data_IF_152891950585
#
_entry.id   IF_152891950585
#
_cell.length_a   1.000
_cell.length_b   1.000
_cell.length_c   1.000
_cell.angle_alpha   90.00
_cell.angle_beta   90.00
_cell.angle_gamma   90.00
#
_symmetry.space_group_name_H-M   'P 1'
#
loop_
_entity.id
_entity.type
_entity.pdbx_description
1 polymer ?
#
# COMPACT_ATOMS: atom_id res chain seq x y z
N UNK A 1 7.19 20.19 22.52
CA UNK A 1 6.28 21.07 22.42
C UNK A 1 6.52 22.28 21.46
N UNK A 2 7.77 22.08 20.41
CA UNK A 2 7.68 23.26 19.32
C UNK A 2 7.02 22.53 18.11
N UNK A 3 6.56 21.61 17.81
CA UNK A 3 5.93 20.84 16.78
C UNK A 3 4.76 20.94 16.47
N UNK A 4 3.83 21.43 17.26
CA UNK A 4 2.49 21.59 17.30
C UNK A 4 1.63 23.24 16.52
N UNK A 5 3.35 23.86 16.85
CA UNK A 5 3.27 25.29 16.27
C UNK A 5 3.77 25.86 15.13
N UNK A 6 4.23 24.72 13.74
CA UNK A 6 3.66 24.82 12.84
C UNK A 6 2.97 24.95 11.60
N UNK A 7 1.64 24.29 12.54
CA UNK A 7 0.50 25.14 11.48
C UNK A 7 -0.01 26.24 11.51
N UNK A 8 0.96 27.65 11.12
CA UNK A 8 0.30 28.30 11.21
C UNK A 8 -0.20 29.23 9.47
N UNK A 9 -1.19 29.69 9.92
CA UNK A 9 -1.72 30.00 8.37
C UNK A 9 -1.10 30.31 7.34
N UNK A 10 0.38 30.92 7.55
CA UNK A 10 0.62 31.90 6.78
C UNK A 10 1.96 30.85 6.27
N UNK A 11 1.94 29.66 6.35
CA UNK A 11 3.28 28.86 5.68
C UNK A 11 2.51 27.72 4.74
N UNK A 12 1.62 27.86 4.42
CA UNK A 12 0.74 26.61 3.12
C UNK A 12 1.07 27.04 2.19
N UNK A 13 2.11 26.45 1.55
CA UNK A 13 2.60 26.32 -0.27
C UNK A 13 1.94 25.26 0.03
N UNK A 14 1.29 24.87 -1.52
CA UNK A 14 1.06 23.72 -2.43
C UNK A 14 3.27 22.80 -2.36
N UNK A 15 3.37 23.81 -2.41
CA UNK A 15 5.14 23.31 -2.69
C UNK A 15 5.58 23.09 -1.87
N UNK A 16 5.47 23.16 -0.64
CA UNK A 16 5.82 22.46 0.74
C UNK A 16 5.54 21.08 1.41
N UNK A 17 6.26 20.32 1.08
CA UNK A 17 6.85 19.01 1.74
C UNK A 17 6.83 19.17 2.95
N UNK A 18 6.15 17.85 3.81
CA UNK A 18 6.12 17.66 5.00
C UNK A 18 6.58 15.56 5.68
N UNK A 19 7.57 15.34 6.34
CA UNK A 19 7.72 14.46 6.47
C UNK A 19 6.79 14.26 8.39
N UNK A 20 6.07 13.04 7.84
CA UNK A 20 5.85 12.64 9.33
C UNK A 20 6.62 11.84 10.40
N UNK A 21 6.23 12.70 11.84
CA UNK A 21 7.28 11.73 12.73
C UNK A 21 6.11 11.11 13.41
N UNK A 22 5.05 10.89 13.11
CA UNK A 22 4.65 9.57 13.93
C UNK A 22 3.55 9.06 12.46
N UNK A 23 3.19 7.71 13.06
CA UNK A 23 2.14 6.83 11.97
C UNK A 23 0.48 7.79 12.58
N UNK A 24 -0.41 7.53 11.29
CA UNK A 24 -1.17 8.49 11.18
C UNK A 24 -2.53 8.09 10.38
N UNK A 25 -3.45 7.88 10.83
CA UNK A 25 -4.97 7.56 10.00
C UNK A 25 -5.50 8.27 8.74
N UNK A 26 -5.62 7.39 7.45
CA UNK A 26 -6.12 8.32 6.48
C UNK A 26 -7.46 7.96 6.21
N UNK A 27 -8.16 9.05 5.66
CA UNK A 27 -9.72 8.96 5.95
C UNK A 27 -10.44 9.56 4.06
N UNK A 28 -11.40 8.94 3.42
CA UNK A 28 -12.18 8.87 2.82
C UNK A 28 -12.08 10.21 2.55
N UNK A 29 -13.22 10.95 3.58
CA UNK A 29 -13.55 11.87 3.59
C UNK A 29 -13.39 12.99 4.36
N UNK A 30 -13.24 14.14 4.50
CA UNK A 30 -13.34 15.57 5.72
C UNK A 30 -14.36 15.02 6.80
N UNK A 31 -15.15 14.33 6.53
CA UNK A 31 -15.87 13.62 7.83
C UNK A 31 -16.56 12.00 7.57
N UNK A 32 -16.17 11.88 8.66
CA UNK A 32 -16.60 10.01 8.51
C UNK A 32 -15.48 9.64 9.32
N UNK A 33 -15.71 8.21 9.32
CA UNK A 33 -14.81 7.36 9.95
C UNK A 33 -13.82 6.53 9.14
N UNK A 34 -14.69 6.34 7.71
CA UNK A 34 -13.85 5.31 6.88
C UNK A 34 -12.13 5.43 6.47
N UNK A 35 -11.59 4.83 7.36
CA UNK A 35 -10.13 4.34 6.93
C UNK A 35 -10.13 4.08 5.53
N UNK A 36 -9.15 5.08 4.78
CA UNK A 36 -8.66 4.18 3.56
C UNK A 36 -6.92 3.80 3.14
N UNK A 37 -6.79 4.11 4.19
CA UNK A 37 -5.18 3.89 4.91
C UNK A 37 -4.75 4.19 6.05
N UNK A 38 -3.62 3.39 7.20
CA UNK A 38 -2.68 4.03 7.81
C UNK A 38 -1.40 4.27 6.94
N UNK A 39 -0.83 5.47 7.54
CA UNK A 39 0.55 5.58 6.76
C UNK A 39 1.43 5.73 7.88
N UNK A 40 2.44 5.38 7.87
CA UNK A 40 3.91 5.36 8.76
C UNK A 40 4.52 6.53 8.82
N UNK A 41 5.15 6.47 9.87
CA UNK A 41 6.45 7.95 9.90
C UNK A 41 7.32 8.03 8.64
N UNK A 42 7.70 8.65 8.98
CA UNK A 42 8.85 9.01 8.02
C UNK A 42 8.38 9.03 6.32
N UNK A 43 7.34 9.11 6.10
CA UNK A 43 6.55 9.45 4.50
C UNK A 43 6.43 10.65 4.34
N UNK A 44 6.48 11.24 3.58
CA UNK A 44 6.60 12.52 3.04
C UNK A 44 4.58 13.07 2.58
N UNK A 45 4.59 14.24 2.74
CA UNK A 45 3.09 14.46 1.97
C UNK A 45 3.36 16.28 1.82
N UNK A 46 2.29 16.55 0.70
CA UNK A 46 2.03 17.76 1.07
C UNK A 46 0.25 17.87 0.93
N UNK A 47 -0.36 19.42 1.59
CA UNK A 47 -1.65 19.97 1.37
C UNK A 47 -1.61 20.26 -0.15
N UNK A 48 -2.88 19.54 -0.34
CA UNK A 48 -3.57 19.40 -1.35
C UNK A 48 -5.13 20.94 -1.49
N UNK A 49 -5.41 20.48 -0.52
CA UNK A 49 -7.04 21.30 -0.18
C UNK A 49 -6.92 22.79 -0.27
N UNK A 50 -7.28 23.32 -1.15
CA UNK A 50 -7.79 24.72 -2.07
C UNK A 50 -8.43 25.41 -1.50
N UNK A 51 -9.52 24.54 0.03
CA UNK A 51 -9.91 25.51 1.00
C UNK A 51 -9.27 25.70 2.14
N UNK A 52 -8.19 25.26 2.29
CA UNK A 52 -7.37 25.33 3.64
C UNK A 52 -7.21 26.32 4.49
N UNK A 53 -6.90 27.71 3.49
CA UNK A 53 -6.36 29.17 4.25
C UNK A 53 -7.94 29.50 4.40
N UNK A 54 -9.07 29.21 3.57
CA UNK A 54 -10.64 30.02 4.08
C UNK A 54 -11.09 29.61 5.28
N UNK A 55 -10.68 28.24 5.79
CA UNK A 55 -11.71 27.19 6.72
C UNK A 55 -10.73 26.59 8.04
N UNK A 56 -9.35 27.22 8.15
CA UNK A 56 -8.88 26.52 9.16
C UNK A 56 -8.84 26.47 10.55
N UNK A 57 -9.56 27.54 10.95
CA UNK A 57 -9.93 27.26 12.60
C UNK A 57 -11.65 26.05 12.27
N UNK A 58 -11.91 25.79 11.60
CA UNK A 58 -13.14 25.23 11.54
C UNK A 58 -12.62 23.41 10.90
N UNK A 59 -11.74 23.51 10.17
CA UNK A 59 -11.07 22.23 9.95
C UNK A 59 -10.60 21.07 10.53
N UNK A 60 -11.17 20.14 11.05
CA UNK A 60 -10.62 19.38 11.21
C UNK A 60 -9.46 17.79 10.91
N UNK A 61 -9.79 18.24 9.55
CA UNK A 61 -9.02 17.96 8.36
C UNK A 61 -8.08 18.15 7.50
N UNK A 62 -7.09 17.67 6.93
CA UNK A 62 -6.74 18.26 5.61
C UNK A 62 -6.77 17.31 4.49
N UNK A 63 -6.94 17.45 3.52
CA UNK A 63 -6.40 16.77 1.84
C UNK A 63 -4.74 16.77 1.83
N UNK A 64 -4.68 15.79 1.83
CA UNK A 64 -3.09 15.63 1.98
C UNK A 64 -2.72 14.67 0.04
N UNK A 65 -1.32 14.81 -0.49
CA UNK A 65 -0.96 14.08 -0.90
C UNK A 65 0.54 13.06 -0.85
N UNK A 66 0.55 12.12 -0.64
CA UNK A 66 1.90 11.60 -0.16
C UNK A 66 2.87 11.25 -1.67
N UNK A 67 4.16 11.47 -1.17
CA UNK A 67 5.61 11.61 -2.38
C UNK A 67 5.86 10.38 -2.84
N UNK A 68 5.33 9.94 -2.21
CA UNK A 68 6.28 7.81 -2.68
C UNK A 68 5.20 7.40 -3.52
N UNK A 69 3.96 7.65 -3.73
CA UNK A 69 3.32 6.78 -4.16
C UNK A 69 1.83 7.73 -4.57
N UNK A 70 1.89 8.99 -4.83
CA UNK A 70 0.67 9.95 -4.98
C UNK A 70 -0.64 9.99 -4.17
N UNK A 71 -0.40 8.66 -3.19
CA UNK A 71 -2.23 8.50 -2.81
C UNK A 71 -2.51 10.24 -2.08
N UNK A 72 -3.79 10.31 -2.44
CA UNK A 72 -4.65 10.97 -1.61
C UNK A 72 -5.39 10.89 -0.58
N UNK A 73 -5.23 11.48 0.41
CA UNK A 73 -6.33 11.20 1.95
C UNK A 73 -6.71 12.37 2.51
N UNK A 74 -7.50 12.02 3.67
CA UNK A 74 -7.93 13.38 4.34
C UNK A 74 -7.15 12.52 5.89
N UNK A 75 -6.63 13.89 6.24
CA UNK A 75 -5.58 13.58 7.38
C UNK A 75 -6.25 14.13 8.70
N UNK A 76 -5.97 13.59 9.99
CA UNK A 76 -6.94 14.82 11.02
C UNK A 76 -5.47 15.61 11.60
N UNK A 77 -6.31 17.22 11.70
CA UNK A 77 -4.88 17.93 11.84
C UNK A 77 -4.60 17.75 13.23
N UNK A 78 -5.34 17.18 14.08
CA UNK A 78 -4.68 17.36 16.03
C UNK A 78 -3.80 16.40 16.15
N UNK A 79 -3.38 15.14 14.91
CA UNK A 79 -3.03 14.13 15.27
C UNK A 79 -1.45 14.34 13.86
N UNK A 80 -1.12 15.19 14.08
CA UNK A 80 -0.15 15.62 12.98
C UNK A 80 0.80 15.84 13.64
N UNK A 81 2.48 14.93 14.17
CA UNK A 81 3.68 15.66 14.30
C UNK A 81 4.29 15.72 12.72
N UNK A 82 4.62 16.33 12.72
CA UNK A 82 5.59 17.05 11.35
C UNK A 82 6.55 17.64 11.65
N UNK A 83 7.96 17.47 10.33
CA UNK A 83 8.75 18.95 10.12
C UNK A 83 8.86 19.07 8.23
N UNK A 84 9.50 20.39 8.18
CA UNK A 84 9.09 20.61 6.92
C UNK A 84 10.26 20.28 6.34
N UNK A 85 10.22 19.57 5.25
CA UNK A 85 11.01 18.89 4.60
C UNK A 85 11.33 19.47 3.09
N UNK A 86 13.12 19.53 2.86
CA UNK A 86 13.56 20.43 1.69
C UNK A 86 14.33 18.76 0.63
N UNK A 87 13.43 18.68 -0.59
CA UNK A 87 12.93 17.68 -1.16
C UNK A 87 14.61 17.46 -2.18
N UNK A 88 15.32 18.68 -2.43
CA UNK A 88 16.54 19.45 -2.91
C UNK A 88 17.66 18.15 -2.14
N UNK A 89 17.36 17.93 -0.65
CA UNK A 89 18.01 16.86 0.47
C UNK A 89 17.95 15.70 -0.21
N UNK A 90 16.78 15.15 -0.52
CA UNK A 90 16.74 13.96 -1.33
C UNK A 90 17.04 12.91 -1.80
N UNK A 91 18.16 11.92 -1.64
CA UNK A 91 18.84 10.54 -2.41
C UNK A 91 17.03 10.18 -2.83
N UNK A 92 17.15 10.31 -4.38
CA UNK A 92 15.92 9.17 -4.57
C UNK A 92 16.86 8.21 -5.31
N UNK A 93 16.34 7.34 -4.23
CA UNK A 93 17.12 5.66 -4.49
C UNK A 93 15.75 5.04 -5.83
N UNK A 94 15.92 4.93 -6.58
CA UNK A 94 15.33 4.23 -8.10
C UNK A 94 15.94 2.46 -8.37
N UNK A 95 15.01 1.78 -7.44
CA UNK A 95 15.44 0.27 -7.70
C UNK A 95 15.02 0.15 -9.22
N UNK A 96 15.79 -0.74 -9.80
CA UNK A 96 15.61 -1.19 -11.27
C UNK A 96 15.54 -2.80 -10.76
N UNK A 97 14.92 -3.70 -12.47
CA UNK A 97 14.27 -5.00 -12.13
C UNK A 97 15.29 -5.65 -11.12
N UNK A 98 17.25 -5.65 -11.69
CA UNK A 98 17.41 -6.62 -10.97
C UNK A 98 17.48 -6.30 -9.58
N UNK A 99 17.33 -5.28 -8.75
CA UNK A 99 17.63 -4.58 -7.63
C UNK A 99 16.29 -5.56 -7.02
N UNK A 100 15.73 -5.20 -7.65
CA UNK A 100 14.39 -5.62 -7.06
C UNK A 100 14.09 -7.10 -6.71
N UNK A 101 14.59 -7.81 -7.86
CA UNK A 101 14.92 -9.47 -7.97
C UNK A 101 15.80 -9.95 -6.68
N UNK A 102 17.06 -8.98 -6.31
CA UNK A 102 17.69 -9.60 -5.64
C UNK A 102 17.24 -9.35 -3.96
N UNK A 103 16.24 -7.95 -3.94
CA UNK A 103 15.57 -8.03 -2.77
C UNK A 103 14.21 -8.98 -2.52
N UNK A 104 13.44 -9.81 -3.06
CA UNK A 104 12.91 -10.75 -3.10
C UNK A 104 12.60 -11.69 -2.01
N UNK A 105 13.49 -12.19 -1.85
CA UNK A 105 13.95 -13.33 -1.02
C UNK A 105 13.54 -12.64 0.44
N UNK A 106 13.77 -11.24 0.98
CA UNK A 106 14.05 -10.48 1.94
C UNK A 106 12.69 -9.87 2.50
N UNK A 107 11.97 -9.52 1.35
CA UNK A 107 10.51 -9.04 1.44
C UNK A 107 9.50 -10.20 1.29
N UNK A 108 9.61 -11.43 0.97
CA UNK A 108 8.73 -12.62 1.43
C UNK A 108 9.39 -12.95 2.83
N UNK A 109 10.54 -13.15 3.18
CA UNK A 109 11.04 -13.42 4.82
C UNK A 109 10.15 -12.05 5.32
N UNK A 110 10.30 -11.04 5.01
CA UNK A 110 9.35 -10.57 6.10
C UNK A 110 7.66 -10.19 6.38
N UNK A 111 7.40 -10.90 5.08
CA UNK A 111 5.99 -10.71 4.90
C UNK A 111 5.91 -12.36 6.03
N UNK A 112 6.25 -13.42 5.29
CA UNK A 112 5.96 -14.44 6.40
C UNK A 112 6.45 -14.26 8.15
N UNK A 113 7.05 -13.12 8.38
CA UNK A 113 7.44 -12.73 10.27
C UNK A 113 6.33 -11.78 10.43
N UNK A 114 5.30 -11.34 9.51
CA UNK A 114 4.09 -10.74 9.82
C UNK A 114 3.15 -11.98 10.04
N UNK A 115 3.13 -12.94 8.99
CA UNK A 115 2.24 -14.43 9.10
C UNK A 115 2.01 -15.01 10.12
N UNK A 116 3.54 -14.98 10.82
CA UNK A 116 3.57 -15.76 12.22
C UNK A 116 2.90 -14.90 13.53
N UNK A 117 2.98 -13.79 13.20
CA UNK A 117 2.45 -12.76 14.39
C UNK A 117 0.79 -13.20 14.58
N UNK A 118 0.62 -12.85 15.71
CA UNK A 118 -1.32 -12.60 16.14
C UNK A 118 -1.52 -11.53 15.06
N UNK A 119 -2.15 -11.34 13.86
CA UNK A 119 -2.65 -10.24 12.94
C UNK A 119 -4.46 -10.99 12.70
N UNK A 120 -5.06 -9.54 12.21
CA UNK A 120 -5.99 -9.56 11.90
C UNK A 120 -6.24 -8.70 10.67
N UNK A 121 -7.12 -8.69 9.57
CA UNK A 121 -7.77 -7.68 8.74
C UNK A 121 -7.67 -6.54 8.73
N UNK A 122 -7.33 -5.81 9.16
CA UNK A 122 -7.52 -4.06 9.24
C UNK A 122 -8.05 -3.61 7.58
N UNK A 123 -9.06 -2.82 7.09
CA UNK A 123 -9.28 -2.05 5.80
C UNK A 123 -8.49 -0.71 6.40
N UNK A 124 -7.98 -0.25 4.82
CA UNK A 124 -6.79 0.59 4.87
C UNK A 124 -5.51 0.22 5.62
N UNK A 125 -5.05 -0.61 6.09
CA UNK A 125 -4.22 -1.00 6.93
C UNK A 125 -2.91 -1.40 6.68
N UNK A 126 -1.84 -0.59 7.15
CA UNK A 126 -0.43 -0.62 6.23
C UNK A 126 0.35 -0.99 7.34
N UNK A 127 0.02 -0.77 8.71
CA UNK A 127 1.40 -0.20 9.90
C UNK A 127 1.81 -1.43 10.49
N UNK A 128 0.87 -2.36 10.50
CA UNK A 128 0.73 -3.86 11.37
C UNK A 128 0.54 -3.41 12.69
N UNK A 129 0.06 -4.64 13.48
CA UNK A 129 0.42 -5.96 12.78
C UNK A 129 -0.63 -6.15 11.79
N UNK A 130 -1.94 -5.33 11.88
CA UNK A 130 -3.23 -5.97 10.87
C UNK A 130 -2.94 -4.92 9.11
N UNK A 131 -3.15 -5.53 8.44
CA UNK A 131 -2.83 -5.49 7.07
C UNK A 131 -4.60 -5.37 6.45
N UNK A 132 -4.54 -4.43 5.11
CA UNK A 132 -5.32 -5.12 4.13
C UNK A 132 -4.74 -6.28 3.21
N UNK A 133 -5.11 -6.64 1.95
CA UNK A 133 -4.38 -7.30 0.91
C UNK A 133 -3.10 -6.49 0.25
N UNK A 134 -3.37 -5.09 0.00
CA UNK A 134 -2.61 -4.24 -0.78
C UNK A 134 -1.78 -3.68 0.03
N UNK A 135 -2.00 -3.13 1.10
CA UNK A 135 -1.29 -2.66 2.42
C UNK A 135 0.15 -3.74 3.11
N UNK A 136 0.04 -4.90 3.06
CA UNK A 136 0.89 -6.11 3.07
C UNK A 136 1.53 -6.02 2.68
N UNK A 137 1.49 -6.04 0.77
CA UNK A 137 2.22 -6.04 -0.16
C UNK A 137 3.10 -4.52 -0.25
N UNK A 138 2.76 -3.45 0.21
CA UNK A 138 3.02 -2.22 0.09
C UNK A 138 3.92 -1.98 0.72
N UNK A 139 3.75 -2.29 2.17
CA UNK A 139 4.67 -2.22 3.07
C UNK A 139 5.59 -3.54 2.97
N UNK A 140 5.36 -4.28 2.52
CA UNK A 140 6.66 -5.25 2.88
C UNK A 140 7.68 -5.05 1.63
N UNK A 141 7.70 -4.44 0.52
CA UNK A 141 8.04 -3.60 -0.95
C UNK A 141 8.49 -1.87 -0.42
N UNK A 142 8.15 -1.55 0.73
CA UNK A 142 8.67 -0.27 1.13
C UNK A 142 9.45 -0.47 1.94
N UNK A 143 9.22 -1.34 3.03
CA UNK A 143 10.54 -1.43 4.08
C UNK A 143 11.83 -2.16 3.30
N UNK A 144 11.59 -2.31 1.93
CA UNK A 144 12.90 -2.81 1.17
C UNK A 144 13.46 -1.68 0.26
N UNK A 145 13.06 -0.44 0.39
CA UNK A 145 12.76 0.47 -0.31
C UNK A 145 12.43 0.98 -1.44
N UNK A 146 11.56 -0.08 -1.72
CA UNK A 146 10.62 -0.20 -2.92
C UNK A 146 9.24 0.69 -3.01
N UNK A 147 8.66 1.71 -3.36
CA UNK A 147 8.03 2.00 -3.72
C UNK A 147 7.08 1.57 -5.07
N UNK A 148 5.71 1.53 -4.31
CA UNK A 148 4.63 0.52 -5.40
C UNK A 148 3.52 1.33 -4.71
N UNK A 149 2.62 1.56 -5.50
CA UNK A 149 1.29 2.23 -5.50
C UNK A 149 0.23 1.29 -4.63
N UNK A 150 -0.50 2.12 -3.75
CA UNK A 150 -1.26 1.48 -2.73
C UNK A 150 -2.76 0.60 -2.94
N UNK A 151 -3.42 0.40 -4.04
CA UNK A 151 -4.26 -0.07 -4.09
C UNK A 151 -4.23 -1.05 -5.06
N UNK A 152 -4.52 -2.58 -4.97
CA UNK A 152 -4.44 -3.26 -5.96
C UNK A 152 -4.78 -3.52 -7.11
N UNK A 153 -5.44 -2.31 -7.38
CA UNK A 153 -6.10 -2.30 -8.91
C UNK A 153 -4.57 -1.08 -9.88
N UNK A 154 -4.61 -0.43 -8.78
CA UNK A 154 -3.53 0.51 -9.29
C UNK A 154 -2.03 -0.70 -9.73
N UNK A 155 -1.65 -1.50 -8.67
CA UNK A 155 -0.54 -2.00 -8.97
C UNK A 155 -0.60 -3.26 -9.60
N UNK A 156 -1.76 -3.60 -10.21
CA UNK A 156 -1.95 -4.07 -11.06
C UNK A 156 -1.64 -3.65 -12.60
N UNK A 157 -2.27 -2.08 -12.62
CA UNK A 157 -1.70 -1.13 -13.94
C UNK A 157 -0.86 -0.83 -13.96
N UNK A 158 0.17 -1.16 -12.75
CA UNK A 158 1.77 -0.73 -12.68
C UNK A 158 2.84 -2.07 -13.01
N UNK A 159 2.23 -3.38 -12.39
CA UNK A 159 3.08 -4.02 -12.73
C UNK A 159 3.46 -4.50 -14.34
N UNK A 160 4.48 -4.94 -14.34
CA UNK A 160 4.78 -5.62 -15.75
C UNK A 160 3.90 -7.10 -15.89
N UNK A 161 3.15 -6.80 -17.15
CA UNK A 161 2.04 -7.82 -16.88
C UNK A 161 2.54 -9.25 -17.48
N UNK A 162 1.97 -10.59 -16.77
CA UNK A 162 2.93 -11.48 -17.62
C UNK A 162 1.60 -12.52 -18.44
N UNK A 163 0.59 -12.81 -17.71
CA UNK A 163 -0.66 -13.21 -18.24
C UNK A 163 -1.96 -12.89 -17.49
N UNK A 164 -2.60 -13.51 -18.33
CA UNK A 164 -4.13 -13.41 -17.75
C UNK A 164 -5.09 -14.94 -17.52
N UNK A 165 -5.65 -15.44 -16.28
CA UNK A 165 -5.75 -16.81 -16.55
C UNK A 165 -7.13 -16.78 -17.06
N UNK A 166 -7.11 -18.50 -17.47
CA UNK A 166 -6.18 -19.18 -17.16
C UNK A 166 -4.52 -19.28 -17.64
N UNK A 167 -3.86 -20.05 -16.64
CA UNK A 167 -2.52 -19.59 -17.27
C UNK A 167 -1.65 -20.89 -16.89
N UNK A 168 -0.36 -20.57 -17.35
CA UNK A 168 0.70 -21.76 -16.74
C UNK A 168 1.45 -21.15 -15.86
N UNK A 169 0.68 -21.54 -13.94
CA UNK A 169 1.22 -21.33 -12.71
C UNK A 169 2.81 -21.47 -13.05
N UNK A 170 3.46 -23.09 -13.56
CA UNK A 170 4.95 -22.93 -13.90
C UNK A 170 5.78 -21.58 -14.33
N UNK A 171 5.06 -20.70 -14.64
CA UNK A 171 5.90 -19.89 -15.39
C UNK A 171 5.92 -18.41 -13.86
N UNK A 172 5.11 -18.48 -12.95
CA UNK A 172 5.38 -18.35 -11.84
C UNK A 172 6.83 -18.04 -11.40
N UNK A 173 6.77 -16.52 -11.01
CA UNK A 173 9.02 -16.86 -9.76
C UNK A 173 8.42 -15.76 -8.64
N UNK A 174 8.61 -16.03 -7.28
CA UNK A 174 8.75 -15.80 -6.11
C UNK A 174 8.45 -14.04 -6.44
N UNK A 175 7.98 -13.19 -5.72
CA UNK A 175 7.60 -11.81 -5.80
C UNK A 175 6.81 -11.66 -7.24
N UNK A 176 6.18 -12.51 -7.43
CA UNK A 176 5.17 -11.75 -8.86
C UNK A 176 3.36 -11.51 -7.76
N UNK A 177 3.12 -10.59 -8.19
CA UNK A 177 1.65 -10.22 -7.50
C UNK A 177 0.37 -11.42 -8.49
N UNK A 178 -0.12 -11.61 -7.65
CA UNK A 178 -1.46 -12.32 -8.26
C UNK A 178 -2.62 -11.37 -8.07
N UNK A 179 -3.28 -11.04 -8.98
CA UNK A 179 -4.66 -10.52 -9.06
C UNK A 179 -5.60 -11.19 -8.94
N UNK A 180 -6.71 -10.34 -8.29
CA UNK A 180 -8.24 -11.22 -7.81
C UNK A 180 -9.16 -10.62 -8.63
N UNK A 181 -10.33 -10.38 -8.43
CA UNK A 181 -11.09 -9.76 -8.68
C UNK A 181 -12.73 -10.79 -9.41
N UNK A 182 -14.05 -9.82 -9.90
CA UNK A 182 -14.78 -9.89 -10.66
C UNK A 182 -15.03 -9.32 -11.56
N UNK A 183 -15.02 -9.84 -13.33
CA UNK A 183 -15.29 -9.13 -14.37
C UNK A 183 -14.47 -7.78 -14.64
N UNK A 184 -13.16 -8.43 -14.41
CA UNK A 184 -12.44 -7.46 -14.84
C UNK A 184 -11.86 -6.07 -13.76
N UNK A 185 -12.62 -6.05 -13.12
CA UNK A 185 -12.54 -4.92 -11.74
C UNK A 185 -11.37 -5.83 -10.30
N UNK A 186 -9.89 -5.32 -10.89
CA UNK A 186 -9.39 -5.88 -9.88
C UNK A 186 -9.68 -5.41 -7.86
N UNK A 187 -9.81 -5.88 -6.92
CA UNK A 187 -10.11 -5.56 -5.88
C UNK A 187 -9.45 -6.04 -5.17
N UNK A 188 -8.76 -7.50 -4.87
CA UNK A 188 -7.52 -8.30 -4.09
C UNK A 188 -6.12 -8.53 -4.82
N UNK A 189 -5.19 -8.25 -3.99
CA UNK A 189 -3.08 -9.04 -4.49
C UNK A 189 -3.01 -9.65 -3.35
N UNK A 190 -2.06 -10.94 -3.70
CA UNK A 190 -1.47 -11.80 -3.14
C UNK A 190 -0.31 -11.08 -3.98
N UNK A 191 0.74 -12.28 -3.18
CA UNK A 191 2.23 -12.55 -3.46
C UNK A 191 2.62 -13.51 -3.87
N UNK A 192 2.79 -14.53 -4.59
CA UNK A 192 3.41 -15.46 -5.39
C UNK A 192 4.92 -15.93 -4.30
N UNK A 193 5.17 -16.67 -3.38
CA UNK A 193 5.87 -17.46 -2.71
C UNK A 193 6.74 -18.27 -3.45
N UNK A 194 5.98 -19.89 -3.50
CA UNK A 194 6.71 -20.94 -4.15
C UNK A 194 6.25 -22.13 -4.47
N UNK A 195 5.89 -22.92 -5.28
CA UNK A 195 5.18 -24.32 -5.68
C UNK A 195 3.19 -24.30 -5.56
N UNK A 196 3.36 -23.19 -6.40
CA UNK A 196 1.58 -22.90 -6.20
C UNK A 196 1.31 -22.19 -4.64
N UNK A 197 2.37 -21.64 -3.89
CA UNK A 197 2.03 -21.11 -2.86
C UNK A 197 1.77 -19.57 -2.89
N UNK A 198 0.94 -18.74 -2.06
CA UNK A 198 0.87 -17.09 -2.68
C UNK A 198 0.47 -16.44 -0.93
N UNK A 199 1.16 -15.55 -0.44
CA UNK A 199 0.80 -14.54 0.67
C UNK A 199 -0.43 -14.16 0.33
N UNK A 200 -1.47 -13.36 1.27
CA UNK A 200 -2.39 -12.26 1.35
C UNK A 200 -2.80 -12.12 2.57
N UNK A 201 -3.60 -10.58 2.75
CA UNK A 201 -4.24 -10.73 3.71
C UNK A 201 -5.93 -10.47 3.34
N UNK A 202 -6.41 -10.77 3.84
CA UNK A 202 -8.26 -11.04 3.60
C UNK A 202 -9.23 -11.04 5.01
N UNK A 203 -10.51 -10.71 4.78
CA UNK A 203 -11.21 -10.45 5.54
C UNK A 203 -11.99 -11.34 5.94
N UNK A 204 -12.58 -11.38 7.07
CA UNK A 204 -13.81 -12.45 7.37
C UNK A 204 -14.60 -12.77 6.49
N UNK A 205 -15.09 -12.06 5.58
CA UNK A 205 -16.22 -12.16 4.75
C UNK A 205 -15.63 -12.94 3.61
N UNK A 206 -14.71 -13.82 3.57
CA UNK A 206 -13.99 -14.74 2.59
C UNK A 206 -13.31 -16.23 3.84
N UNK A 207 -13.68 -16.13 4.56
CA UNK A 207 -13.40 -17.25 5.65
C UNK A 207 -12.25 -16.94 6.44
N UNK A 208 -11.37 -15.86 6.46
CA UNK A 208 -10.00 -15.65 7.02
C UNK A 208 -9.85 -14.03 8.06
N UNK A 209 -9.41 -13.88 8.41
CA UNK A 209 -9.07 -12.72 9.28
C UNK A 209 -7.56 -12.24 9.57
N UNK A 210 -7.13 -11.60 8.07
CA UNK A 210 -5.52 -11.49 8.14
C UNK A 210 -5.10 -12.24 7.26
N UNK A 211 -3.69 -11.99 7.55
CA UNK A 211 -2.52 -13.16 6.52
C UNK A 211 -2.79 -14.51 6.95
N UNK A 212 -2.66 -14.93 5.14
CA UNK A 212 -2.86 -16.21 5.40
C UNK A 212 -1.75 -17.07 4.05
N UNK A 213 -1.64 -18.01 3.86
CA UNK A 213 -1.23 -18.70 2.83
C UNK A 213 -1.40 -19.72 2.21
N UNK A 214 -2.29 -19.42 0.89
CA UNK A 214 -2.93 -20.18 0.48
C UNK A 214 -2.40 -20.71 -1.01
N UNK A 215 -3.04 -21.23 -1.60
CA UNK A 215 -2.56 -22.24 -2.83
C UNK A 215 -3.18 -21.91 -4.22
N UNK A 216 -2.77 -22.12 -5.24
CA UNK A 216 -3.25 -22.38 -6.47
C UNK A 216 -3.15 -23.71 -7.36
N UNK A 217 -2.96 -24.67 -6.55
CA UNK A 217 -2.84 -25.99 -6.87
C UNK A 217 -3.68 -26.64 -6.33
N UNK A 218 -4.68 -27.42 -7.10
CA UNK A 218 -5.65 -27.77 -6.81
C UNK A 218 -5.49 -29.33 -6.09
N UNK A 219 -5.90 -29.36 -5.23
CA UNK A 219 -5.61 -31.27 -4.23
C UNK A 219 -6.84 -31.64 -3.67
N UNK A 220 -7.21 -32.70 -3.13
CA UNK A 220 -8.08 -33.55 -2.34
C UNK A 220 -8.10 -33.09 -1.11
N UNK A 221 -7.03 -31.97 -0.69
CA UNK A 221 -7.27 -31.17 0.61
C UNK A 221 -7.03 -29.87 0.43
N UNK A 222 -7.45 -29.38 -0.51
CA UNK A 222 -7.68 -27.94 -0.78
C UNK A 222 -9.26 -27.37 0.16
N UNK A 223 -8.31 -26.04 0.99
CA UNK A 223 -9.14 -25.53 2.00
C UNK A 223 -10.47 -24.49 1.13
N UNK A 224 -11.25 -24.46 1.78
CA UNK A 224 -12.82 -23.34 0.66
C UNK A 224 -12.16 -21.80 0.51
N UNK A 225 -10.86 -21.60 1.23
CA UNK A 225 -10.88 -20.17 1.54
C UNK A 225 -9.64 -19.93 -0.76
N UNK A 226 -8.43 -20.96 -0.32
CA UNK A 226 -8.11 -21.51 -1.55
C UNK A 226 -9.09 -21.34 -2.79
N UNK A 227 -9.57 -22.40 -2.80
CA UNK A 227 -10.52 -22.47 -3.73
C UNK A 227 -11.28 -21.58 -4.51
N UNK A 228 -11.91 -20.98 -3.35
CA UNK A 228 -12.48 -19.71 -3.49
C UNK A 228 -11.59 -18.06 -4.18
N UNK A 229 -10.45 -18.01 -3.88
CA UNK A 229 -9.55 -17.25 -4.52
C UNK A 229 -9.07 -18.02 -5.86
N UNK A 230 -8.44 -18.74 -6.26
CA UNK A 230 -8.90 -19.72 -7.92
C UNK A 230 -9.69 -19.45 -8.85
N UNK A 231 -10.33 -19.10 -7.74
CA UNK A 231 -11.77 -18.95 -8.64
C UNK A 231 -11.89 -17.14 -9.15
N UNK A 232 -11.00 -16.82 -8.29
CA UNK A 232 -11.16 -15.13 -8.40
C UNK A 232 -9.85 -14.32 -9.01
N UNK A 233 -8.89 -15.74 -9.30
CA UNK A 233 -7.58 -14.88 -10.16
C UNK A 233 -8.04 -14.56 -11.77
N UNK A 234 -7.45 -13.63 -11.48
CA UNK A 234 -7.70 -12.58 -13.18
C UNK A 234 -5.90 -12.68 -13.99
N UNK A 235 -5.12 -12.37 -13.13
CA UNK A 235 -3.86 -12.21 -13.71
C UNK A 235 -2.72 -12.15 -12.58
N UNK A 236 -1.52 -12.37 -13.18
CA UNK A 236 -0.59 -11.74 -12.78
C UNK A 236 0.68 -10.88 -13.16
N UNK A 237 1.06 -10.15 -12.55
CA UNK A 237 2.18 -9.25 -12.70
C UNK A 237 3.55 -9.48 -11.74
N UNK A 238 4.66 -8.80 -12.78
CA UNK A 238 5.60 -8.07 -11.63
C UNK A 238 6.18 -6.96 -11.52
N UNK A 239 6.49 -6.58 -10.83
CA UNK A 239 7.74 -5.36 -10.20
C UNK A 239 9.20 -5.18 -10.61
N UNK A 240 8.84 -3.90 -11.35
CA UNK A 240 10.15 -4.52 -12.54
C UNK A 240 10.88 -2.88 -12.02
N UNK A 241 10.49 -2.41 -11.41
CA UNK A 241 10.74 -1.06 -11.02
C UNK A 241 9.97 -0.45 -9.85
N UNK A 242 10.79 1.01 -9.26
CA UNK A 242 10.32 1.53 -8.05
C UNK A 242 8.69 2.50 -8.56
N UNK A 243 7.84 1.98 -8.46
CA UNK A 243 6.68 3.21 -8.77
C UNK A 243 7.06 4.77 -8.77
N UNK A 244 6.80 5.48 -9.72
CA UNK A 244 7.27 7.20 -9.45
C UNK A 244 6.00 7.79 -9.82
N UNK A 245 4.91 8.23 -9.09
CA UNK A 245 3.70 8.97 -9.60
C UNK A 245 4.37 10.32 -10.23
N UNK A 246 3.12 11.00 -11.15
CA UNK A 246 3.90 11.55 -12.09
C UNK A 246 3.64 13.05 -10.67
N UNK A 247 4.96 14.08 -10.79
CA UNK A 247 4.75 15.08 -10.02
C UNK A 247 4.67 16.12 -10.79
N UNK A 248 4.31 16.26 -12.16
CA UNK A 248 4.08 17.34 -13.17
C UNK A 248 2.53 17.68 -13.14
N UNK A 249 1.49 17.08 -12.38
CA UNK A 249 -0.03 16.96 -12.15
C UNK A 249 0.18 18.07 -11.37
N UNK A 250 -0.14 19.60 -11.23
CA UNK A 250 -0.19 20.70 -10.87
C UNK A 250 -1.58 20.84 -10.32
#
# INVERSE_FOLDING_TARGET
MESILLFKQSNFSKTIWWKLKINIQGFQNEYGYELVTEVFKDRLFRIIDSNFNKNFNNQSRLLVQFYEDGYICWVDINKLIVEKYDLDKRDIFICDQLLIQKKIPAILQWIQKQYEKPNNYLWGGTVGPNYDCSGLIQTAFFSHGISIPRDAYQMKNFCKHLFDFPCKIDSLKMGDLLFFGNNKRCNHVGIYFERGLYFHSSGTENGRDGIGLDTLINSKSIDRISIYYQSKLISAGRITRSYQWDKTIR
#
